data_IF_408476400027
#
_entry.id   IF_408476400027
#
_cell.length_a   1.000
_cell.length_b   1.000
_cell.length_c   1.000
_cell.angle_alpha   90.00
_cell.angle_beta   90.00
_cell.angle_gamma   90.00
#
_symmetry.space_group_name_H-M   'P 1'
#
loop_
_entity.id
_entity.type
_entity.pdbx_description
1 polymer ?
#
# COMPACT_ATOMS: atom_id res chain seq x y z
N UNK A 1 -21.94 15.76 25.01
CA UNK A 1 -22.59 14.38 24.20
C UNK A 1 -21.57 13.73 24.00
N UNK A 2 -21.53 12.46 24.97
CA UNK A 2 -20.21 11.41 24.57
C UNK A 2 -20.09 10.88 23.44
N UNK A 3 -19.21 11.16 22.43
CA UNK A 3 -19.23 10.44 21.09
C UNK A 3 -19.75 8.92 21.04
N UNK A 4 -20.31 8.47 20.27
CA UNK A 4 -20.76 6.38 20.35
C UNK A 4 -19.16 6.22 20.01
N UNK A 5 -17.74 6.22 20.30
CA UNK A 5 -16.33 6.20 20.28
C UNK A 5 -15.56 6.13 21.20
N UNK A 6 -14.50 5.41 21.14
CA UNK A 6 -13.66 5.53 22.04
C UNK A 6 -12.18 5.56 21.10
N UNK A 7 -11.57 7.00 21.86
CA UNK A 7 -10.15 6.98 21.03
C UNK A 7 -8.98 6.57 22.41
N UNK A 8 -7.83 5.60 21.44
CA UNK A 8 -7.12 5.53 22.94
C UNK A 8 -5.41 5.64 21.36
N UNK A 9 -4.31 5.23 22.20
CA UNK A 9 -2.72 4.91 21.52
C UNK A 9 -3.08 3.42 21.90
N UNK A 10 -3.49 3.02 22.81
CA UNK A 10 -3.24 1.72 23.48
C UNK A 10 -4.27 1.07 22.69
N UNK A 11 -4.01 -0.47 22.08
CA UNK A 11 -4.85 -1.95 21.71
C UNK A 11 -5.43 -1.98 23.01
N UNK A 12 -6.96 -2.11 23.22
CA UNK A 12 -7.74 -2.64 24.24
C UNK A 12 -7.25 -3.89 24.48
N UNK A 13 -7.24 -4.79 25.64
CA UNK A 13 -6.56 -5.55 25.75
C UNK A 13 -7.78 -7.17 25.35
N UNK A 14 -9.06 -6.70 25.27
CA UNK A 14 -9.86 -7.46 24.65
C UNK A 14 -9.54 -7.94 23.01
N UNK A 15 -9.15 -6.88 22.28
CA UNK A 15 -8.79 -6.54 20.70
C UNK A 15 -7.87 -7.29 20.44
N UNK A 16 -6.42 -7.06 21.25
CA UNK A 16 -4.77 -7.96 21.38
C UNK A 16 -5.28 -9.57 21.34
N UNK A 17 -6.27 -9.73 22.49
CA UNK A 17 -6.56 -11.50 23.03
C UNK A 17 -7.49 -11.94 21.50
N UNK A 18 -7.99 -11.04 20.99
CA UNK A 18 -8.97 -11.70 19.94
C UNK A 18 -7.91 -11.72 18.60
N UNK A 19 -6.81 -10.96 18.25
CA UNK A 19 -5.99 -10.88 16.86
C UNK A 19 -5.34 -11.80 17.53
N UNK A 20 -4.39 -12.12 19.01
CA UNK A 20 -3.82 -12.90 19.08
C UNK A 20 -4.43 -14.86 18.91
N UNK A 21 -6.00 -14.88 19.02
CA UNK A 21 -6.78 -15.90 18.85
C UNK A 21 -7.02 -15.87 17.80
N UNK A 22 -6.44 -15.35 16.50
CA UNK A 22 -7.65 -15.60 15.53
C UNK A 22 -8.93 -14.81 15.03
N UNK A 23 -9.13 -14.43 16.34
CA UNK A 23 -10.97 -14.60 16.12
C UNK A 23 -11.06 -12.68 15.84
N UNK A 24 -10.22 -11.67 15.41
CA UNK A 24 -9.79 -10.88 14.84
C UNK A 24 -8.75 -10.60 13.82
N UNK A 25 -9.20 -10.21 13.09
CA UNK A 25 -8.03 -9.75 11.78
C UNK A 25 -8.06 -8.31 11.19
N UNK A 26 -6.55 -8.00 10.92
CA UNK A 26 -6.25 -6.49 10.64
C UNK A 26 -6.61 -6.45 8.88
N UNK A 27 -7.28 -5.79 8.19
CA UNK A 27 -7.51 -5.58 7.08
C UNK A 27 -7.18 -4.10 6.73
N UNK A 28 -6.51 -3.61 5.94
CA UNK A 28 -6.22 -2.03 5.31
C UNK A 28 -6.35 -0.74 6.30
N UNK A 29 -6.26 -1.50 7.66
CA UNK A 29 -6.33 -0.45 8.27
C UNK A 29 -7.17 -0.32 9.38
N UNK A 30 -8.16 -1.71 9.51
CA UNK A 30 -9.92 -1.87 10.36
C UNK A 30 -9.43 -3.18 10.94
N UNK A 31 -9.71 -3.31 12.30
CA UNK A 31 -10.16 -4.59 12.67
C UNK A 31 -11.56 -4.96 12.85
N UNK A 32 -11.24 -6.36 12.11
CA UNK A 32 -13.21 -6.69 11.65
C UNK A 32 -12.94 -8.42 12.43
N UNK A 33 -14.08 -8.24 12.94
CA UNK A 33 -14.22 -9.83 13.30
C UNK A 33 -14.95 -11.03 12.75
N UNK A 34 -13.55 -12.18 12.52
CA UNK A 34 -13.79 -13.45 11.14
C UNK A 34 -14.88 -14.08 11.07
N UNK A 35 -15.43 -14.33 12.51
CA UNK A 35 -16.20 -15.39 13.12
C UNK A 35 -17.97 -14.53 12.27
N UNK A 36 -17.92 -12.96 12.31
CA UNK A 36 -19.46 -12.41 12.34
C UNK A 36 -19.23 -11.61 10.87
N UNK A 37 -18.09 -12.06 10.71
CA UNK A 37 -18.17 -11.86 8.78
C UNK A 37 -18.81 -10.42 8.27
N UNK A 38 -17.67 -9.15 8.80
CA UNK A 38 -18.49 -7.67 8.76
C UNK A 38 -18.37 -6.64 9.83
N UNK A 39 -18.03 -7.51 11.21
CA UNK A 39 -18.38 -7.23 12.31
C UNK A 39 -17.06 -5.89 12.69
N UNK A 40 -17.06 -3.94 12.43
CA UNK A 40 -15.87 -3.82 12.84
C UNK A 40 -15.72 -3.16 14.06
N UNK A 41 -14.58 -3.73 14.49
CA UNK A 41 -14.56 -3.85 16.06
C UNK A 41 -13.37 -2.41 16.68
N UNK A 42 -12.43 -2.12 15.15
CA UNK A 42 -11.90 -0.83 15.48
C UNK A 42 -11.16 -0.37 14.04
N UNK A 43 -10.38 1.05 13.84
CA UNK A 43 -9.73 1.31 12.84
C UNK A 43 -8.80 1.84 13.78
N UNK A 44 -7.56 2.11 12.86
CA UNK A 44 -6.22 2.21 12.84
C UNK A 44 -6.28 3.45 12.49
N UNK A 45 -6.14 4.40 13.00
CA UNK A 45 -5.64 5.74 12.29
C UNK A 45 -4.08 6.43 12.63
N UNK A 46 -3.20 6.86 11.46
CA UNK A 46 -1.97 7.10 11.37
C UNK A 46 -2.39 8.71 12.44
N UNK A 47 -1.31 9.08 13.95
CA UNK A 47 -1.46 10.07 14.45
C UNK A 47 -0.43 11.37 13.67
N UNK A 48 0.20 10.61 13.03
CA UNK A 48 0.87 12.09 12.05
C UNK A 48 0.51 12.22 10.36
N UNK A 49 0.16 12.96 9.73
CA UNK A 49 0.48 12.94 8.49
C UNK A 49 1.79 13.36 8.18
N UNK A 50 2.40 12.06 8.25
CA UNK A 50 3.59 12.11 8.15
C UNK A 50 4.24 10.70 7.17
N UNK A 51 4.45 10.99 6.19
CA UNK A 51 5.12 10.03 4.90
C UNK A 51 6.27 9.07 5.67
N UNK A 52 5.87 8.13 6.42
CA UNK A 52 6.89 7.46 7.06
C UNK A 52 6.38 6.38 6.63
N UNK A 53 6.33 5.67 5.45
CA UNK A 53 7.22 3.88 5.18
C UNK A 53 7.99 4.47 3.77
N UNK A 54 9.37 3.94 4.06
CA UNK A 54 10.57 4.50 3.47
C UNK A 54 9.84 3.89 1.84
N UNK A 55 9.66 5.00 0.89
CA UNK A 55 9.59 4.14 -0.29
C UNK A 55 10.92 3.12 -1.29
N UNK A 56 12.38 3.17 -0.61
CA UNK A 56 13.55 3.07 -1.08
C UNK A 56 13.15 1.38 -1.74
N UNK A 57 11.74 0.35 -1.27
CA UNK A 57 12.37 -1.17 -1.49
C UNK A 57 11.73 -1.27 -2.99
N UNK A 58 10.39 -0.60 -2.88
CA UNK A 58 9.39 -0.25 -4.44
C UNK A 58 10.61 0.68 -5.21
N UNK A 59 10.83 1.69 -4.72
CA UNK A 59 11.33 2.52 -5.59
C UNK A 59 12.53 2.47 -6.65
N UNK A 60 13.12 0.59 -6.28
CA UNK A 60 14.84 0.41 -6.50
C UNK A 60 14.47 -0.62 -7.62
N UNK A 61 13.20 -1.20 -7.73
CA UNK A 61 12.64 -2.76 -8.34
C UNK A 61 12.62 -2.43 -9.83
N UNK A 62 11.29 -1.47 -10.29
CA UNK A 62 11.13 -1.46 -11.67
C UNK A 62 11.82 -0.92 -12.54
N UNK A 63 13.34 0.01 -12.12
CA UNK A 63 14.34 0.70 -12.71
C UNK A 63 15.65 0.29 -12.77
N UNK A 64 16.13 -0.51 -12.08
CA UNK A 64 17.05 -0.87 -11.39
C UNK A 64 17.84 -1.66 -13.44
N UNK A 65 17.68 -1.28 -14.48
CA UNK A 65 18.11 -2.07 -15.92
C UNK A 65 18.90 -1.18 -16.76
N UNK A 66 19.40 0.16 -16.03
CA UNK A 66 20.70 0.95 -16.89
C UNK A 66 21.23 1.74 -15.58
N UNK A 67 22.56 1.56 -15.71
CA UNK A 67 23.93 1.96 -15.35
C UNK A 67 24.01 2.10 -13.43
N UNK A 68 25.13 1.45 -13.29
CA UNK A 68 26.14 2.05 -12.44
C UNK A 68 27.51 0.59 -12.26
N UNK A 69 28.18 0.76 -13.12
CA UNK A 69 29.47 0.69 -12.94
C UNK A 69 30.68 1.48 -13.95
N UNK A 70 30.83 2.59 -13.06
CA UNK A 70 32.01 3.36 -12.71
C UNK A 70 32.30 4.09 -11.37
N UNK A 71 33.24 3.86 -10.70
CA UNK A 71 34.44 4.75 -10.37
C UNK A 71 33.97 4.98 -8.98
N UNK A 72 34.83 4.68 -7.67
CA UNK A 72 36.01 4.99 -6.97
C UNK A 72 36.21 6.17 -6.93
N UNK A 73 36.02 6.88 -5.00
CA UNK A 73 37.38 7.69 -4.43
C UNK A 73 36.80 9.06 -3.36
N UNK A 74 37.27 8.36 -2.29
CA UNK A 74 37.23 9.40 -1.64
C UNK A 74 36.08 10.35 -0.98
N UNK A 75 36.00 10.46 0.44
CA UNK A 75 36.35 11.45 1.99
C UNK A 75 36.39 11.06 2.99
N UNK A 76 37.65 11.24 3.74
CA UNK A 76 37.79 11.16 5.18
C UNK A 76 37.48 12.25 6.00
N UNK A 77 36.89 12.62 7.11
CA UNK A 77 37.84 13.70 8.01
C UNK A 77 38.07 12.58 9.38
N UNK A 78 38.74 12.59 10.71
CA UNK A 78 39.28 12.30 11.47
C UNK A 78 37.92 12.52 12.97
N UNK A 79 38.42 11.51 13.75
CA UNK A 79 38.24 11.42 15.34
C UNK A 79 39.18 11.47 16.06
N UNK A 80 39.29 12.08 16.47
CA UNK A 80 40.09 12.36 18.27
C UNK A 80 39.67 12.83 19.35
N UNK A 81 39.14 13.39 19.13
CA UNK A 81 38.19 14.59 20.32
C UNK A 81 37.34 13.95 20.98
N UNK A 82 36.57 12.87 20.92
CA UNK A 82 35.42 12.14 21.78
C UNK A 82 36.31 10.81 22.76
N UNK A 83 37.14 10.61 22.69
CA UNK A 83 37.56 9.02 23.71
C UNK A 83 37.34 9.64 24.90
N UNK A 84 37.85 10.96 25.62
CA UNK A 84 38.04 11.03 26.89
C UNK A 84 36.55 11.49 27.52
N UNK A 85 35.63 11.66 27.16
CA UNK A 85 34.24 11.95 27.79
C UNK A 85 33.50 10.43 27.97
N UNK A 86 33.29 9.50 27.04
CA UNK A 86 33.02 8.28 26.99
C UNK A 86 33.44 7.29 28.50
N UNK A 87 34.72 7.47 28.74
CA UNK A 87 35.08 6.77 29.26
C UNK A 87 34.67 7.22 31.19
N UNK A 88 34.02 8.35 31.09
CA UNK A 88 33.65 8.88 32.43
C UNK A 88 32.20 8.41 32.64
N UNK A 89 31.38 8.78 31.54
CA UNK A 89 30.08 7.94 30.73
C UNK A 89 29.45 6.52 31.30
N UNK A 90 30.55 6.18 31.02
CA UNK A 90 30.04 4.14 31.21
C UNK A 90 30.14 4.31 32.53
N UNK A 91 31.38 4.69 33.34
CA UNK A 91 31.39 3.74 35.01
C UNK A 91 30.66 4.40 35.67
N UNK A 92 29.05 5.66 35.14
CA UNK A 92 28.28 6.06 35.88
C UNK A 92 27.06 5.51 35.36
N UNK A 93 26.97 4.88 34.16
CA UNK A 93 25.86 4.13 33.77
C UNK A 93 26.04 2.70 34.11
N UNK A 94 27.41 2.28 34.58
CA UNK A 94 27.07 0.51 34.75
C UNK A 94 27.03 0.48 36.73
N UNK A 95 26.69 1.53 37.19
CA UNK A 95 26.55 1.56 38.69
C UNK A 95 24.48 1.62 38.72
N UNK A 96 23.96 2.68 37.93
CA UNK A 96 22.47 2.58 37.66
C UNK A 96 21.94 1.63 36.90
N UNK A 97 22.80 0.50 35.92
CA UNK A 97 22.20 -0.51 35.25
C UNK A 97 22.36 -1.95 36.33
N UNK A 98 23.17 -1.88 37.33
CA UNK A 98 23.14 -2.90 38.09
C UNK A 98 22.02 -2.72 39.62
N UNK A 99 21.42 -1.41 39.83
CA UNK A 99 20.52 -1.09 40.95
C UNK A 99 19.16 -1.26 40.13
N UNK A 100 18.90 -1.04 38.31
CA UNK A 100 17.68 -0.97 37.93
C UNK A 100 17.02 -2.58 37.29
N UNK A 101 18.13 -3.56 37.29
CA UNK A 101 18.18 -5.17 37.37
C UNK A 101 17.53 -5.53 38.52
N UNK A 102 17.71 -5.18 39.51
CA UNK A 102 17.05 -5.91 40.80
C UNK A 102 15.90 -5.27 41.04
N UNK A 103 15.35 -3.95 40.53
CA UNK A 103 13.76 -3.67 40.38
C UNK A 103 13.43 -4.41 39.42
N UNK A 104 14.10 -4.82 38.32
CA UNK A 104 13.20 -5.03 36.82
C UNK A 104 13.17 -6.78 37.03
N UNK A 105 13.61 -7.29 38.06
CA UNK A 105 13.49 -8.62 38.43
C UNK A 105 12.75 -9.32 39.46
N UNK A 106 11.86 -7.93 40.57
CA UNK A 106 11.17 -8.07 40.98
C UNK A 106 9.54 -7.51 40.39
N UNK A 107 9.58 -6.86 39.61
CA UNK A 107 8.45 -6.85 38.72
C UNK A 107 8.01 -7.47 37.60
N UNK A 108 9.07 -8.09 37.01
CA UNK A 108 8.98 -9.49 36.14
C UNK A 108 7.98 -10.41 36.99
N UNK A 109 8.33 -11.02 37.73
CA UNK A 109 7.27 -11.62 38.73
C UNK A 109 5.16 -11.33 39.16
N UNK A 110 5.14 -10.13 38.74
CA UNK A 110 3.94 -9.90 39.19
C UNK A 110 2.94 -9.38 38.02
N UNK A 111 3.73 -8.88 37.03
CA UNK A 111 3.00 -8.49 35.66
C UNK A 111 3.52 -9.09 34.77
N UNK A 112 2.63 -10.12 33.88
CA UNK A 112 3.19 -10.73 32.61
C UNK A 112 2.47 -9.17 31.82
N UNK A 113 2.94 -7.89 31.37
CA UNK A 113 1.62 -8.05 30.20
C UNK A 113 2.02 -8.97 28.97
N UNK A 114 1.09 -9.37 28.48
CA UNK A 114 1.03 -10.06 27.31
C UNK A 114 1.47 -9.33 26.22
N UNK A 115 3.09 -9.56 26.01
CA UNK A 115 3.82 -8.82 24.45
C UNK A 115 2.98 -9.69 23.64
N UNK A 116 2.08 -8.71 22.86
CA UNK A 116 1.88 -8.89 21.36
C UNK A 116 3.24 -9.25 20.72
N UNK A 117 3.36 -10.36 20.08
CA UNK A 117 4.21 -9.93 18.90
C UNK A 117 4.10 -9.00 18.19
N UNK A 118 4.95 -8.45 17.27
CA UNK A 118 4.97 -8.07 15.64
C UNK A 118 4.40 -8.72 14.86
N UNK A 119 4.37 -10.16 14.95
CA UNK A 119 3.99 -11.26 14.57
C UNK A 119 2.11 -11.37 14.04
N UNK A 120 1.89 -10.95 15.66
CA UNK A 120 0.67 -11.32 15.89
C UNK A 120 -0.09 -10.02 15.22
N UNK A 121 -0.04 -8.65 15.21
CA UNK A 121 -0.64 -8.08 14.68
C UNK A 121 0.35 -8.11 13.17
N UNK A 122 -0.83 -9.29 12.05
CA UNK A 122 -0.17 -9.13 10.68
C UNK A 122 -0.95 -7.89 10.35
N UNK A 123 -0.43 -6.70 10.36
CA UNK A 123 -0.49 -5.63 10.10
C UNK A 123 0.47 -5.58 8.54
N UNK A 124 -0.13 -6.30 7.46
CA UNK A 124 0.38 -6.89 6.31
C UNK A 124 1.39 -5.68 5.82
N UNK A 125 2.41 -5.85 6.40
CA UNK A 125 4.13 -4.98 5.91
C UNK A 125 4.10 -4.75 4.40
N UNK A 126 3.48 -5.64 3.37
CA UNK A 126 3.43 -4.87 2.30
C UNK A 126 3.30 -3.33 2.41
N UNK A 127 4.34 -2.64 1.61
CA UNK A 127 4.22 -1.28 1.65
C UNK A 127 2.88 -1.05 0.52
N UNK A 128 2.17 -0.11 1.15
CA UNK A 128 1.21 0.42 0.26
C UNK A 128 0.99 1.93 -0.31
N UNK A 129 0.55 2.15 -1.27
CA UNK A 129 0.67 3.88 -1.65
C UNK A 129 -0.32 4.58 -0.79
N UNK A 130 -1.26 4.08 -0.48
CA UNK A 130 -2.46 4.47 0.58
C UNK A 130 -2.20 4.75 1.84
N UNK A 131 -2.45 5.70 3.00
CA UNK A 131 -2.76 6.14 4.27
C UNK A 131 -3.60 4.72 4.85
N UNK A 132 -3.86 4.91 6.09
CA UNK A 132 -4.29 4.37 7.16
C UNK A 132 -6.28 4.93 7.54
N UNK A 133 -6.84 5.57 6.09
CA UNK A 133 -7.97 6.05 6.45
C UNK A 133 -8.13 7.31 5.41
N UNK A 134 -9.22 7.26 4.49
CA UNK A 134 -9.64 8.68 3.83
C UNK A 134 -9.08 9.68 4.87
N UNK A 135 -9.57 9.57 6.00
CA UNK A 135 -9.54 11.04 6.95
C UNK A 135 -8.14 11.29 7.07
N UNK A 136 -6.75 10.51 7.12
CA UNK A 136 -5.47 10.50 7.14
C UNK A 136 -5.07 11.39 5.57
N UNK A 137 -5.67 10.87 4.73
CA UNK A 137 -5.56 11.44 3.16
C UNK A 137 -5.81 12.67 3.01
N UNK A 138 -5.29 13.73 3.60
CA UNK A 138 -5.24 15.04 2.76
C UNK A 138 -4.66 15.42 1.59
N UNK A 139 -5.59 16.41 1.42
CA UNK A 139 -5.12 16.66 -0.39
C UNK A 139 -3.65 16.94 -0.60
N UNK A 140 -2.82 17.61 0.53
CA UNK A 140 -2.07 17.63 0.30
C UNK A 140 -1.10 16.59 0.18
N UNK A 141 -1.26 15.11 0.87
CA UNK A 141 -0.80 14.01 0.53
C UNK A 141 -0.94 13.31 -0.48
N UNK A 142 -2.65 13.66 -1.23
CA UNK A 142 -2.72 13.14 -2.55
C UNK A 142 -1.92 13.56 -3.43
N UNK A 143 -1.70 14.81 -3.40
CA UNK A 143 -0.83 15.90 -4.31
C UNK A 143 0.49 14.96 -4.33
N UNK A 144 1.24 14.64 -3.35
CA UNK A 144 2.74 14.30 -3.41
C UNK A 144 2.38 12.92 -3.64
N UNK A 145 1.58 11.81 -3.15
CA UNK A 145 1.64 10.88 -4.15
C UNK A 145 0.96 10.86 -6.05
N UNK A 146 0.57 11.71 -6.05
CA UNK A 146 0.31 11.84 -7.22
C UNK A 146 1.49 12.60 -8.03
N UNK A 147 2.53 13.07 -7.39
CA UNK A 147 3.79 13.66 -7.65
C UNK A 147 4.41 12.48 -8.28
N UNK A 148 4.66 11.19 -6.66
CA UNK A 148 5.54 10.35 -7.14
C UNK A 148 4.52 9.35 -8.17
N UNK A 149 3.95 9.32 -8.03
CA UNK A 149 3.54 8.09 -9.93
C UNK A 149 3.98 8.71 -10.78
N UNK A 150 3.67 10.25 -10.96
CA UNK A 150 4.02 11.24 -12.19
C UNK A 150 5.60 11.18 -12.48
N UNK A 151 6.27 10.94 -11.85
CA UNK A 151 7.42 11.04 -11.31
C UNK A 151 8.33 9.68 -12.05
N UNK A 152 7.28 8.26 -11.71
CA UNK A 152 7.53 7.41 -11.75
C UNK A 152 6.81 6.75 -13.55
N UNK A 153 6.31 7.62 -13.92
CA UNK A 153 5.59 8.06 -15.43
C UNK A 153 6.72 8.19 -16.35
N UNK A 154 7.37 9.76 -15.66
CA UNK A 154 8.12 9.97 -16.36
C UNK A 154 9.25 9.22 -16.55
N UNK A 155 9.86 8.56 -15.62
CA UNK A 155 10.79 7.53 -15.80
C UNK A 155 10.70 6.35 -16.14
N UNK A 156 9.39 6.07 -16.62
CA UNK A 156 9.12 4.73 -17.14
C UNK A 156 8.77 5.07 -18.70
N UNK A 157 8.73 6.45 -18.51
CA UNK A 157 8.40 6.73 -20.10
C UNK A 157 9.66 7.26 -21.04
N UNK A 158 10.81 8.13 -20.08
CA UNK A 158 11.96 7.55 -20.97
C UNK A 158 12.32 6.36 -21.22
N UNK A 159 12.10 5.64 -20.66
CA UNK A 159 12.20 4.05 -21.41
C UNK A 159 11.20 3.85 -22.47
N UNK A 160 10.29 3.74 -22.44
CA UNK A 160 8.99 4.01 -23.58
C UNK A 160 9.24 4.79 -24.28
N UNK A 161 9.95 5.42 -24.42
CA UNK A 161 10.36 6.68 -25.66
C UNK A 161 11.30 5.92 -26.51
N UNK A 162 11.78 4.86 -26.17
CA UNK A 162 13.19 4.11 -26.99
C UNK A 162 11.98 3.25 -27.74
N UNK A 163 11.08 2.61 -27.73
CA UNK A 163 9.91 2.34 -27.92
C UNK A 163 8.32 3.25 -28.57
N UNK A 164 9.10 4.25 -28.67
CA UNK A 164 7.90 5.35 -29.31
C UNK A 164 6.99 5.11 -28.71
N UNK A 165 6.61 4.75 -27.69
CA UNK A 165 5.53 5.26 -26.95
C UNK A 165 5.41 6.49 -25.95
N UNK A 166 4.32 7.30 -26.19
CA UNK A 166 4.52 9.24 -25.69
C UNK A 166 3.18 8.23 -24.38
N UNK A 167 3.87 8.83 -22.78
CA UNK A 167 2.80 9.33 -22.01
C UNK A 167 2.38 10.49 -21.87
N UNK A 168 1.18 10.68 -22.64
CA UNK A 168 0.49 12.13 -22.92
C UNK A 168 0.53 12.63 -21.16
N UNK A 169 1.36 13.13 -20.27
CA UNK A 169 1.53 13.84 -18.96
C UNK A 169 0.59 15.18 -19.00
N UNK A 170 -0.38 15.44 -20.08
CA UNK A 170 -1.01 16.74 -20.00
C UNK A 170 -2.33 16.31 -18.84
N UNK A 171 -2.77 15.07 -18.91
CA UNK A 171 -3.66 15.01 -18.31
C UNK A 171 -4.06 14.93 -15.86
N UNK A 172 -2.30 14.61 -16.15
CA UNK A 172 -2.12 15.18 -14.77
C UNK A 172 -2.06 16.81 -14.32
N UNK A 173 -1.91 17.77 -15.04
CA UNK A 173 -2.12 18.74 -14.94
C UNK A 173 -3.29 19.23 -14.51
N UNK A 174 -4.69 18.46 -15.50
CA UNK A 174 -5.61 18.42 -14.67
C UNK A 174 -6.50 17.72 -13.43
N UNK A 175 -5.68 16.57 -13.14
CA UNK A 175 -5.95 16.27 -12.19
C UNK A 175 -5.06 17.55 -10.22
N UNK A 176 -3.95 18.06 -11.01
CA UNK A 176 -3.23 18.84 -10.07
C UNK A 176 -4.01 20.09 -9.92
N UNK A 177 -4.40 20.73 -11.05
CA UNK A 177 -5.51 21.76 -10.92
C UNK A 177 -6.40 21.71 -9.84
N UNK A 178 -7.14 20.21 -9.93
CA UNK A 178 -8.28 19.69 -9.30
C UNK A 178 -8.32 19.61 -8.17
N UNK A 179 -7.07 19.48 -7.45
CA UNK A 179 -6.33 19.02 -6.10
C UNK A 179 -6.20 20.78 -5.63
N UNK A 180 -5.36 21.62 -6.25
CA UNK A 180 -5.28 23.34 -5.95
C UNK A 180 -6.81 23.46 -5.72
N UNK A 181 -7.63 23.41 -6.47
CA UNK A 181 -9.40 24.04 -6.27
C UNK A 181 -10.18 23.21 -4.94
N UNK A 182 -9.56 22.16 -4.72
CA UNK A 182 -10.25 21.13 -3.01
C UNK A 182 -9.33 22.15 -2.03
N UNK A 183 -8.01 22.33 -2.55
CA UNK A 183 -7.03 22.50 -0.85
C UNK A 183 -7.58 24.36 -0.71
N UNK A 184 -7.63 25.21 -1.72
CA UNK A 184 -8.56 26.26 -1.98
C UNK A 184 -9.79 26.26 -1.48
N UNK A 185 -10.98 25.39 -1.95
CA UNK A 185 -12.17 25.53 -1.25
C UNK A 185 -11.91 25.12 0.08
N UNK A 186 -11.39 24.36 0.68
CA UNK A 186 -11.21 24.29 1.99
C UNK A 186 -10.88 25.09 3.12
N UNK A 187 -9.56 25.73 2.27
CA UNK A 187 -9.22 27.07 3.68
C UNK A 187 -10.27 28.37 3.52
N UNK A 188 -11.25 28.27 2.69
CA UNK A 188 -11.85 29.98 1.88
C UNK A 188 -13.22 29.85 3.52
N UNK A 189 -13.11 30.94 3.97
CA UNK A 189 -14.13 31.46 5.07
C UNK A 189 -15.47 31.23 4.32
N UNK A 190 -15.80 31.69 3.35
CA UNK A 190 -17.12 32.03 2.82
C UNK A 190 -17.49 31.08 2.54
N UNK A 191 -18.83 30.73 2.63
CA UNK A 191 -19.36 29.16 2.62
C UNK A 191 -19.84 28.73 1.13
N UNK A 192 -20.04 30.05 0.32
CA UNK A 192 -20.62 30.03 -1.39
C UNK A 192 -19.68 29.86 -2.18
N UNK A 193 -18.21 30.08 -1.77
CA UNK A 193 -17.06 30.09 -2.32
C UNK A 193 -16.40 28.83 -2.08
N UNK A 194 -16.16 28.13 -1.05
CA UNK A 194 -16.29 26.86 -0.52
C UNK A 194 -17.00 25.90 -1.17
N UNK A 195 -18.43 26.16 -1.41
CA UNK A 195 -18.80 25.11 -2.05
C UNK A 195 -18.90 25.37 -3.75
N UNK A 196 -18.73 26.50 -4.28
CA UNK A 196 -18.68 26.76 -5.64
C UNK A 196 -16.88 25.69 -5.94
N UNK A 197 -15.56 25.98 -5.43
CA UNK A 197 -14.90 25.78 -5.56
C UNK A 197 -14.74 24.12 -5.38
N UNK A 198 -15.46 23.63 -4.71
CA UNK A 198 -15.47 22.33 -4.54
C UNK A 198 -16.26 21.62 -5.33
N UNK A 199 -17.35 22.21 -5.81
CA UNK A 199 -18.00 21.89 -7.15
C UNK A 199 -16.97 21.74 -8.43
N UNK A 200 -16.18 22.48 -8.53
CA UNK A 200 -15.32 22.71 -9.63
C UNK A 200 -14.46 21.47 -9.26
N UNK A 201 -13.70 21.17 -8.32
CA UNK A 201 -12.50 20.57 -7.76
C UNK A 201 -13.40 19.14 -8.14
N UNK A 202 -14.90 18.34 -7.89
CA UNK A 202 -15.07 17.43 -8.17
C UNK A 202 -15.26 17.04 -9.67
N UNK A 203 -15.52 18.26 -10.44
CA UNK A 203 -15.83 17.87 -12.08
C UNK A 203 -14.77 17.65 -12.61
N UNK A 204 -13.48 18.18 -12.10
CA UNK A 204 -11.99 17.60 -12.48
C UNK A 204 -12.01 16.35 -12.13
N UNK A 205 -12.16 16.13 -11.20
CA UNK A 205 -11.22 14.52 -10.76
C UNK A 205 -12.44 13.74 -11.07
N UNK A 206 -14.07 13.58 -11.44
CA UNK A 206 -14.77 12.90 -12.73
C UNK A 206 -13.92 12.78 -14.13
N UNK A 207 -13.60 14.28 -14.45
CA UNK A 207 -12.95 14.33 -15.85
C UNK A 207 -11.59 13.70 -15.51
N UNK A 208 -10.49 13.03 -14.47
CA UNK A 208 -9.84 12.37 -14.42
C UNK A 208 -10.07 11.29 -14.24
N UNK A 209 -10.90 10.97 -13.74
CA UNK A 209 -11.52 9.49 -13.63
C UNK A 209 -12.11 8.65 -14.77
N UNK A 210 -12.60 9.14 -15.55
CA UNK A 210 -12.93 8.85 -17.11
C UNK A 210 -11.52 8.40 -17.35
N UNK A 211 -11.13 9.64 -17.58
CA UNK A 211 -9.44 9.78 -18.62
C UNK A 211 -8.55 8.34 -18.26
N UNK A 212 -8.23 8.33 -16.62
CA UNK A 212 -7.48 7.41 -15.88
C UNK A 212 -8.30 5.65 -17.02
N UNK A 213 -9.83 5.50 -16.17
CA UNK A 213 -10.45 4.48 -16.82
C UNK A 213 -10.16 3.59 -18.17
N UNK A 214 -9.76 4.59 -18.91
CA UNK A 214 -9.96 4.57 -20.17
C UNK A 214 -8.64 3.92 -20.47
N UNK A 215 -7.60 5.02 -20.01
CA UNK A 215 -5.98 4.64 -20.27
C UNK A 215 -5.19 3.12 -19.45
N UNK A 216 -6.31 3.02 -18.17
CA UNK A 216 -5.95 2.06 -17.32
C UNK A 216 -6.18 0.37 -18.37
N UNK A 217 -7.60 0.65 -18.76
CA UNK A 217 -8.45 -0.54 -19.57
C UNK A 217 -7.49 -0.50 -21.38
N UNK A 218 -7.01 0.27 -21.35
CA UNK A 218 -5.99 -0.02 -22.71
C UNK A 218 -5.04 -0.29 -22.36
N UNK A 219 -4.21 0.38 -21.53
CA UNK A 219 -2.86 -0.15 -20.83
C UNK A 219 -3.01 -1.77 -20.51
N UNK A 220 -3.88 -2.16 -19.85
CA UNK A 220 -4.16 -3.66 -19.42
C UNK A 220 -4.39 -4.59 -20.77
N UNK A 221 -4.65 -4.08 -21.68
CA UNK A 221 -5.03 -4.94 -22.94
C UNK A 221 -3.61 -5.28 -23.72
N UNK A 222 -2.45 -3.87 -23.18
CA UNK A 222 -1.24 -4.05 -23.61
C UNK A 222 -0.46 -4.84 -22.70
N UNK A 223 -0.75 -5.26 -21.97
CA UNK A 223 -0.17 -5.81 -21.12
C UNK A 223 1.35 -4.83 -20.31
N UNK A 224 0.99 -3.53 -20.72
CA UNK A 224 2.30 -2.48 -20.57
C UNK A 224 2.85 -2.56 -18.80
N UNK A 225 3.97 -2.40 -18.33
CA UNK A 225 4.52 -1.89 -17.42
C UNK A 225 4.07 -0.90 -16.25
N UNK A 226 3.04 -0.06 -17.11
CA UNK A 226 2.94 1.05 -16.42
C UNK A 226 1.40 1.32 -16.15
N UNK A 227 0.47 -0.08 -15.85
CA UNK A 227 -0.81 -0.84 -15.27
C UNK A 227 -0.79 -0.07 -13.78
N UNK A 228 0.20 -0.37 -12.92
CA UNK A 228 -0.18 -0.23 -11.64
C UNK A 228 -0.34 0.87 -11.52
N UNK A 229 0.75 1.80 -11.85
CA UNK A 229 0.48 3.44 -11.90
C UNK A 229 -0.37 4.08 -12.01
N UNK A 230 -1.16 3.93 -13.19
CA UNK A 230 -3.02 4.33 -13.78
C UNK A 230 -3.92 3.52 -12.73
N UNK A 231 -3.69 2.54 -11.98
CA UNK A 231 -4.17 2.12 -10.98
C UNK A 231 -4.68 2.69 -9.79
N UNK A 232 -3.37 3.12 -9.42
CA UNK A 232 -3.29 3.81 -8.54
C UNK A 232 -3.49 5.44 -8.66
N UNK A 233 -3.35 6.03 -9.63
CA UNK A 233 -3.78 7.46 -10.17
C UNK A 233 -5.47 7.26 -9.78
N UNK A 234 -6.23 6.48 -10.73
CA UNK A 234 -7.58 6.41 -10.31
C UNK A 234 -7.96 5.98 -9.40
N UNK A 235 -7.17 5.41 -8.24
CA UNK A 235 -7.56 5.23 -7.03
C UNK A 235 -7.58 6.50 -6.09
N UNK A 236 -6.43 7.77 -6.24
CA UNK A 236 -6.00 8.64 -5.58
C UNK A 236 -7.73 9.65 -6.28
N UNK A 237 -7.69 9.56 -7.55
CA UNK A 237 -9.03 9.96 -8.24
C UNK A 237 -10.36 9.97 -7.73
N UNK A 238 -10.73 8.90 -7.19
CA UNK A 238 -11.71 8.64 -6.48
C UNK A 238 -12.20 8.76 -4.67
N UNK A 239 -10.44 8.75 -4.19
CA UNK A 239 -10.61 9.38 -2.87
C UNK A 239 -10.39 10.61 -2.77
N UNK A 240 -9.83 11.26 -3.70
CA UNK A 240 -10.26 13.28 -3.81
C UNK A 240 -12.02 13.61 -4.43
N UNK A 241 -12.22 12.68 -4.89
CA UNK A 241 -13.56 12.66 -5.22
C UNK A 241 -14.21 12.99 -3.71
N UNK A 242 -14.69 11.47 -3.34
CA UNK A 242 -15.20 10.96 -1.99
C UNK A 242 -14.81 12.51 -1.00
N UNK A 243 -13.53 12.77 -0.63
CA UNK A 243 -13.25 13.28 0.21
C UNK A 243 -13.93 14.98 -0.12
N UNK A 244 -13.85 15.67 -1.26
CA UNK A 244 -14.97 16.75 -1.39
C UNK A 244 -16.41 16.60 -1.65
N UNK A 245 -16.87 15.37 -1.80
CA UNK A 245 -18.00 15.15 -1.31
C UNK A 245 -18.80 15.14 0.56
N UNK A 246 -17.53 14.32 1.43
CA UNK A 246 -17.50 14.57 2.08
C UNK A 246 -17.68 16.04 3.29
N UNK A 247 -16.32 16.47 2.62
CA UNK A 247 -15.97 18.14 3.08
C UNK A 247 -17.55 18.99 2.90
N UNK A 248 -17.95 19.03 1.55
CA UNK A 248 -19.28 18.93 1.57
C UNK A 248 -21.07 18.40 2.71
N UNK A 249 -20.56 17.38 3.16
CA UNK A 249 -21.20 17.07 4.23
C UNK A 249 -22.56 16.18 3.14
N UNK A 250 -22.10 15.90 1.83
CA UNK A 250 -22.74 14.96 1.45
C UNK A 250 -22.31 13.25 1.21
N UNK A 251 -22.87 13.28 2.73
CA UNK A 251 -22.03 11.64 2.88
C UNK A 251 -22.72 10.57 1.98
N UNK A 252 -23.72 10.60 1.94
CA UNK A 252 -24.60 8.89 0.88
C UNK A 252 -23.76 9.65 -0.78
N UNK A 253 -23.84 10.14 -1.42
CA UNK A 253 -22.81 10.74 -2.45
C UNK A 253 -21.73 10.28 -2.14
N UNK A 254 -20.80 10.61 -1.18
CA UNK A 254 -19.56 10.25 -0.99
C UNK A 254 -19.71 8.68 -1.02
N UNK A 255 -20.11 8.03 -0.12
CA UNK A 255 -20.38 6.65 0.28
C UNK A 255 -20.34 5.84 -1.57
N UNK A 256 -21.78 6.17 -1.85
CA UNK A 256 -22.26 5.77 -3.25
C UNK A 256 -21.38 5.79 -4.56
N UNK A 257 -20.67 7.01 -4.51
CA UNK A 257 -19.34 7.30 -5.56
C UNK A 257 -17.93 5.96 -5.65
N UNK A 258 -17.70 6.04 -4.20
CA UNK A 258 -16.47 5.37 -4.12
C UNK A 258 -16.83 3.72 -3.81
N UNK A 259 -18.10 3.79 -3.28
CA UNK A 259 -18.65 2.04 -3.76
C UNK A 259 -18.08 1.65 -5.00
N UNK A 260 -18.81 2.56 -6.18
CA UNK A 260 -18.75 2.35 -7.71
C UNK A 260 -17.73 2.37 -7.97
N UNK A 261 -16.45 3.38 -7.52
CA UNK A 261 -15.59 2.96 -7.70
C UNK A 261 -14.26 2.01 -7.18
N UNK A 262 -15.01 1.44 -6.02
CA UNK A 262 -14.05 0.48 -5.66
C UNK A 262 -14.26 -1.19 -6.36
N UNK A 263 -15.43 -1.09 -6.76
CA UNK A 263 -15.99 -2.60 -7.39
C UNK A 263 -14.88 -2.19 -8.71
N UNK A 264 -14.95 -0.83 -9.07
CA UNK A 264 -14.24 -0.60 -10.59
C UNK A 264 -12.86 -1.10 -10.24
N UNK A 265 -12.23 -0.81 -9.30
CA UNK A 265 -10.57 -0.70 -8.83
C UNK A 265 -10.61 -2.17 -8.70
N UNK A 266 -11.25 -2.84 -7.81
CA UNK A 266 -11.16 -4.32 -7.48
C UNK A 266 -11.10 -5.29 -8.52
N UNK A 267 -11.90 -4.85 -9.70
CA UNK A 267 -11.76 -5.69 -10.90
C UNK A 267 -10.55 -5.70 -11.67
N UNK A 268 -10.37 -4.08 -11.91
CA UNK A 268 -8.68 -3.69 -12.43
C UNK A 268 -7.89 -4.62 -12.26
N UNK A 269 -7.95 -4.90 -10.54
CA UNK A 269 -6.39 -5.39 -9.76
C UNK A 269 -6.60 -6.80 -10.15
N UNK A 270 -8.18 -7.90 -10.41
CA UNK A 270 -8.06 -9.12 -10.28
C UNK A 270 -7.48 -9.08 -11.66
N UNK A 271 -7.46 -8.22 -12.70
CA UNK A 271 -6.67 -8.47 -13.74
C UNK A 271 -5.46 -8.35 -13.83
N UNK A 272 -4.99 -7.16 -13.17
CA UNK A 272 -3.84 -7.09 -13.52
C UNK A 272 -2.87 -8.51 -12.76
N UNK A 273 -3.19 -8.66 -11.52
CA UNK A 273 -2.80 -9.52 -10.92
C UNK A 273 -2.80 -11.07 -11.55
N UNK A 274 -4.04 -11.59 -11.90
CA UNK A 274 -3.74 -12.37 -13.03
C UNK A 274 -3.06 -12.47 -14.49
N UNK A 275 -2.32 -11.01 -14.27
CA UNK A 275 -1.76 -10.75 -15.87
C UNK A 275 -0.21 -11.11 -15.21
N UNK A 276 0.05 -11.02 -13.67
CA UNK A 276 1.67 -10.87 -13.43
C UNK A 276 1.87 -12.16 -12.51
N UNK A 277 0.48 -12.94 -12.12
CA UNK A 277 0.74 -14.41 -11.90
C UNK A 277 1.25 -15.26 -12.77
N UNK A 278 1.28 -15.20 -14.42
CA UNK A 278 1.95 -15.57 -15.60
C UNK A 278 1.13 -16.59 -16.00
N UNK A 279 1.81 -17.25 -17.13
CA UNK A 279 0.96 -18.57 -17.61
C UNK A 279 0.79 -19.79 -17.18
N UNK A 280 2.38 -19.41 -15.97
CA UNK A 280 2.93 -20.55 -15.08
C UNK A 280 3.03 -20.05 -13.88
N UNK A 281 2.35 -19.92 -12.81
CA UNK A 281 2.57 -19.75 -11.52
C UNK A 281 3.61 -20.11 -10.64
N UNK A 282 4.08 -21.53 -10.82
CA UNK A 282 4.39 -22.36 -10.30
C UNK A 282 6.32 -21.76 -10.31
N UNK A 283 6.58 -20.42 -11.40
CA UNK A 283 7.91 -20.28 -11.67
C UNK A 283 8.53 -19.18 -10.47
N UNK A 284 7.17 -18.45 -9.40
CA UNK A 284 7.44 -17.78 -8.44
C UNK A 284 7.76 -18.92 -7.18
N UNK A 285 7.77 -20.16 -7.52
CA UNK A 285 7.97 -21.04 -6.40
C UNK A 285 9.00 -21.77 -6.97
N UNK A 286 10.62 -21.04 -7.90
CA UNK A 286 11.52 -21.66 -8.17
C UNK A 286 12.27 -21.82 -7.28
N UNK A 287 13.70 -22.64 -7.39
CA UNK A 287 14.69 -22.64 -6.22
C UNK A 287 15.50 -21.52 -5.93
N UNK A 288 15.35 -20.89 -6.87
CA UNK A 288 16.69 -19.13 -6.52
C UNK A 288 15.74 -18.01 -5.06
N UNK A 289 14.06 -18.13 -5.53
CA UNK A 289 13.34 -16.94 -4.80
C UNK A 289 13.48 -17.84 -3.80
N UNK A 290 13.80 -18.88 -2.90
CA UNK A 290 14.13 -19.63 -1.55
C UNK A 290 14.54 -18.03 -0.72
N UNK A 291 13.27 -17.87 0.69
CA UNK A 291 13.68 -17.20 1.47
C UNK A 291 13.17 -15.68 0.94
N UNK A 292 12.88 -15.64 -0.02
CA UNK A 292 12.05 -14.37 -0.66
C UNK A 292 10.36 -14.39 -1.08
N UNK A 293 10.04 -15.57 -1.78
CA UNK A 293 8.76 -16.19 -2.16
C UNK A 293 9.17 -17.66 -2.05
N UNK A 294 7.78 -17.68 -0.91
CA UNK A 294 7.42 -19.12 -0.45
C UNK A 294 5.94 -19.37 -1.04
N UNK A 295 5.07 -21.12 -0.98
CA UNK A 295 3.85 -21.05 -0.85
C UNK A 295 2.93 -20.59 -0.31
N UNK A 296 3.47 -20.24 1.35
CA UNK A 296 2.17 -19.40 1.95
C UNK A 296 2.27 -17.96 1.10
N UNK A 297 3.43 -17.10 1.22
CA UNK A 297 3.09 -15.99 0.20
C UNK A 297 2.43 -15.94 -0.90
N UNK A 298 2.39 -16.79 -1.73
CA UNK A 298 1.78 -17.18 -3.16
C UNK A 298 0.44 -17.98 -2.91
N UNK A 299 -0.09 -18.39 -1.33
CA UNK A 299 -1.46 -18.50 -0.97
C UNK A 299 -1.78 -17.67 -0.97
N UNK A 300 -1.02 -15.94 0.08
CA UNK A 300 -2.15 -15.09 0.38
C UNK A 300 -2.69 -14.60 -0.93
N UNK A 301 -1.95 -14.54 -1.77
CA UNK A 301 -2.16 -13.69 -3.57
C UNK A 301 -3.32 -14.48 -3.85
N UNK A 302 -3.21 -15.73 -3.79
CA UNK A 302 -4.62 -16.68 -4.18
C UNK A 302 -6.07 -16.55 -3.48
N UNK A 303 -5.46 -16.49 -2.29
CA UNK A 303 -6.32 -15.96 -0.91
C UNK A 303 -7.33 -14.44 -1.16
N UNK A 304 -6.25 -13.72 -1.76
CA UNK A 304 -6.68 -12.35 -2.17
C UNK A 304 -8.05 -12.56 -2.86
N UNK A 305 -7.86 -12.97 -4.07
CA UNK A 305 -8.67 -13.61 -5.64
C UNK A 305 -9.39 -14.43 -5.28
N UNK A 306 -9.57 -15.24 -4.49
CA UNK A 306 -10.70 -16.44 -3.41
C UNK A 306 -10.76 -16.60 -2.06
N UNK A 307 -11.13 -16.34 -1.62
CA UNK A 307 -10.96 -16.69 0.21
C UNK A 307 -10.85 -18.40 0.55
N UNK A 308 -11.69 -18.53 -0.09
CA UNK A 308 -11.59 -20.36 0.10
C UNK A 308 -9.90 -21.11 -0.31
N UNK A 309 -9.18 -20.08 -0.85
CA UNK A 309 -7.86 -20.94 -1.20
C UNK A 309 -7.02 -21.27 0.11
N UNK A 310 -6.35 -22.87 0.21
CA UNK A 310 -5.45 -22.41 1.35
C UNK A 310 -4.50 -23.49 0.32
N UNK A 311 -3.15 -23.40 1.19
CA UNK A 311 -2.09 -23.88 0.82
C UNK A 311 -1.85 -24.88 0.15
N UNK A 312 -2.45 -25.65 0.66
CA UNK A 312 -2.64 -27.52 0.09
C UNK A 312 -3.21 -26.94 -1.41
N UNK A 313 -4.37 -26.81 -1.45
CA UNK A 313 -5.35 -26.09 -2.71
C UNK A 313 -4.35 -25.44 -3.81
N UNK A 314 -3.54 -24.65 -3.38
CA UNK A 314 -2.70 -23.42 -4.15
C UNK A 314 -1.61 -25.15 -4.38
N UNK A 315 -0.85 -25.75 -3.99
CA UNK A 315 -0.06 -26.33 -3.60
C UNK A 315 -0.17 -27.81 -5.02
N UNK A 316 -1.28 -27.89 -4.63
CA UNK A 316 -1.91 -29.00 -5.57
C UNK A 316 -2.51 -28.45 -7.00
N UNK A 317 -2.55 -27.15 -7.08
CA UNK A 317 -2.55 -26.61 -8.49
C UNK A 317 -1.75 -26.74 -9.17
N UNK A 318 -0.01 -26.09 -8.41
CA UNK A 318 1.00 -25.90 -8.86
C UNK A 318 1.67 -27.02 -9.13
N UNK A 319 1.09 -27.90 -8.27
CA UNK A 319 2.26 -29.47 -9.11
C UNK A 319 2.14 -30.00 -10.60
N UNK A 320 1.02 -29.91 -10.99
CA UNK A 320 1.95 -30.15 -12.50
C UNK A 320 2.68 -28.75 -13.12
N UNK A 321 2.00 -27.94 -12.68
CA UNK A 321 2.76 -26.30 -13.04
C UNK A 321 3.88 -26.78 -13.02
N UNK A 322 4.81 -26.94 -12.41
CA UNK A 322 6.41 -27.04 -11.39
C UNK A 322 6.63 -28.02 -12.17
N UNK A 323 6.31 -29.18 -12.76
CA UNK A 323 6.58 -30.18 -14.20
C UNK A 323 6.45 -29.63 -15.48
N UNK A 324 5.62 -28.75 -15.75
CA UNK A 324 5.44 -28.31 -17.00
C UNK A 324 6.59 -26.80 -17.41
N UNK A 325 6.81 -26.14 -16.16
CA UNK A 325 7.63 -24.87 -16.21
C UNK A 325 8.98 -25.81 -16.70
N UNK A 326 9.55 -27.06 -15.87
CA UNK A 326 10.35 -27.85 -16.44
C UNK A 326 10.66 -28.43 -18.06
N UNK A 327 9.62 -28.89 -18.33
CA UNK A 327 9.62 -29.08 -19.90
C UNK A 327 9.06 -28.13 -20.85
N UNK A 328 8.40 -27.32 -20.99
CA UNK A 328 8.00 -26.24 -21.97
C UNK A 328 8.74 -24.97 -20.89
N UNK A 329 9.89 -24.54 -20.64
CA UNK A 329 10.39 -23.45 -19.98
C UNK A 329 10.22 -22.20 -21.08
N UNK A 330 10.93 -22.92 -22.26
CA UNK A 330 11.00 -21.08 -23.26
C UNK A 330 9.78 -21.44 -24.05
N UNK A 331 8.90 -22.23 -23.52
CA UNK A 331 6.90 -21.62 -23.89
C UNK A 331 7.02 -20.75 -22.71
N UNK A 332 6.85 -20.68 -21.69
CA UNK A 332 6.48 -19.95 -20.26
C UNK A 332 7.18 -18.58 -20.70
N UNK A 333 8.69 -18.99 -20.71
CA UNK A 333 9.72 -17.68 -20.62
C UNK A 333 8.83 -16.40 -22.05
N UNK A 334 8.55 -17.16 -23.37
CA UNK A 334 8.43 -16.64 -23.96
C UNK A 334 6.80 -15.80 -24.13
N UNK A 335 6.13 -16.69 -23.22
CA UNK A 335 4.77 -15.86 -22.98
C UNK A 335 4.58 -15.06 -21.75
N UNK A 336 5.86 -14.41 -21.61
CA UNK A 336 6.00 -13.64 -20.38
C UNK A 336 5.63 -11.58 -20.53
N UNK A 337 4.58 -11.35 -20.20
CA UNK A 337 4.08 -10.08 -20.62
C UNK A 337 5.08 -8.92 -20.67
N UNK A 338 5.21 -7.67 -21.30
CA UNK A 338 5.91 -6.93 -21.42
C UNK A 338 6.36 -5.76 -19.92
N UNK A 339 5.05 -6.26 -19.29
CA UNK A 339 4.88 -5.59 -18.32
C UNK A 339 5.75 -6.34 -16.63
N UNK A 340 6.36 -7.46 -16.75
CA UNK A 340 7.16 -8.25 -16.46
C UNK A 340 8.63 -8.32 -17.17
N UNK A 341 9.01 -8.15 -18.46
CA UNK A 341 9.73 -8.45 -18.66
C UNK A 341 9.61 -7.55 -20.50
N UNK A 342 10.16 -6.50 -20.74
CA UNK A 342 10.42 -5.83 -22.25
C UNK A 342 11.13 -6.27 -22.93
N UNK A 343 11.19 -7.26 -23.97
CA UNK A 343 12.01 -7.75 -24.95
C UNK A 343 12.88 -6.54 -25.57
N UNK A 344 12.36 -5.21 -25.58
CA UNK A 344 13.31 -4.36 -26.19
C UNK A 344 14.37 -3.61 -25.02
N UNK A 345 13.76 -4.08 -24.16
CA UNK A 345 14.83 -3.38 -22.81
C UNK A 345 16.17 -4.08 -22.78
N UNK A 346 16.65 -5.18 -23.02
CA UNK A 346 17.44 -6.06 -22.91
C UNK A 346 18.67 -5.54 -24.40
N UNK A 347 20.01 -5.13 -24.45
CA UNK A 347 20.84 -4.55 -24.72
C UNK A 347 20.92 -6.09 -25.63
N UNK A 348 20.70 -6.23 -27.21
CA UNK A 348 21.01 -7.31 -28.17
C UNK A 348 22.48 -6.31 -28.87
N UNK A 349 23.64 -7.41 -28.17
CA UNK A 349 25.00 -6.87 -28.71
C UNK A 349 25.23 -7.34 -30.83
N UNK A 350 26.15 -6.00 -31.30
CA UNK A 350 26.28 -6.15 -32.26
C UNK A 350 26.02 -7.03 -33.03
N UNK A 351 25.91 -8.41 -32.93
CA UNK A 351 26.30 -9.72 -33.43
C UNK A 351 25.72 -10.67 -33.27
N UNK A 352 24.68 -10.45 -32.58
CA UNK A 352 23.65 -11.24 -32.32
C UNK A 352 22.00 -11.31 -33.04
N UNK A 353 21.96 -12.13 -33.85
CA UNK A 353 20.88 -12.48 -34.53
C UNK A 353 19.26 -12.28 -33.52
N UNK A 354 18.36 -12.33 -34.44
CA UNK A 354 16.85 -12.18 -33.82
C UNK A 354 16.35 -12.75 -32.24
N UNK A 355 16.06 -12.28 -31.46
CA UNK A 355 15.26 -12.24 -30.13
C UNK A 355 15.14 -13.78 -30.14
N UNK A 356 16.24 -14.61 -29.97
CA UNK A 356 15.68 -16.05 -29.45
C UNK A 356 16.15 -16.03 -27.64
N UNK A 357 14.81 -16.92 -27.19
CA UNK A 357 15.07 -16.96 -25.40
C UNK A 357 16.52 -17.56 -24.89
N UNK A 358 17.23 -18.42 -26.13
CA UNK A 358 18.53 -18.81 -25.84
C UNK A 358 19.94 -18.09 -25.66
N UNK A 359 19.69 -16.55 -25.47
CA UNK A 359 21.04 -15.96 -24.90
C UNK A 359 20.79 -16.22 -23.55
N UNK A 360 19.75 -16.88 -22.63
CA UNK A 360 19.76 -16.60 -20.94
C UNK A 360 19.71 -15.25 -20.57
N UNK A 361 19.90 -14.06 -21.67
CA UNK A 361 19.65 -12.95 -20.82
C UNK A 361 18.50 -12.06 -20.79
N UNK A 362 17.51 -13.07 -21.71
CA UNK A 362 16.21 -12.64 -21.25
C UNK A 362 15.24 -13.36 -19.98
N UNK A 363 16.14 -14.44 -19.88
CA UNK A 363 15.65 -15.72 -19.10
C UNK A 363 16.26 -14.91 -17.31
N UNK A 364 17.31 -14.45 -17.60
CA UNK A 364 18.18 -13.85 -15.97
C UNK A 364 17.17 -11.99 -15.61
N UNK A 365 17.05 -11.74 -16.75
CA UNK A 365 16.41 -10.16 -16.31
C UNK A 365 15.08 -10.99 -15.87
N UNK A 366 14.34 -11.77 -16.66
CA UNK A 366 13.10 -12.34 -16.15
C UNK A 366 12.99 -12.67 -14.67
N UNK A 367 13.67 -13.63 -14.13
CA UNK A 367 14.07 -13.97 -12.72
C UNK A 367 14.26 -12.92 -11.84
N UNK A 368 15.29 -12.29 -12.73
CA UNK A 368 15.77 -10.92 -11.48
C UNK A 368 14.39 -9.83 -11.53
N UNK A 369 13.28 -10.02 -12.13
CA UNK A 369 12.28 -8.56 -12.12
C UNK A 369 10.86 -9.79 -11.77
N UNK A 370 10.55 -11.06 -11.19
CA UNK A 370 9.87 -11.89 -10.68
C UNK A 370 9.68 -11.86 -8.97
N UNK A 371 10.90 -11.48 -8.50
CA UNK A 371 10.28 -11.19 -7.21
C UNK A 371 10.57 -9.78 -6.83
N UNK A 372 10.56 -9.07 -7.92
CA UNK A 372 9.82 -7.29 -7.84
C UNK A 372 8.40 -7.07 -8.08
N UNK A 373 7.74 -8.07 -9.23
CA UNK A 373 6.36 -7.96 -9.78
C UNK A 373 5.77 -8.71 -8.65
N UNK A 374 6.18 -9.89 -7.96
CA UNK A 374 5.56 -9.93 -6.77
C UNK A 374 5.25 -9.66 -5.80
N UNK A 375 6.57 -8.51 -5.15
CA UNK A 375 5.77 -7.70 -4.36
C UNK A 375 5.27 -6.46 -4.42
N UNK A 376 5.34 -6.26 -5.98
CA UNK A 376 4.37 -4.66 -6.76
C UNK A 376 2.91 -5.23 -6.37
N UNK A 377 2.86 -7.52 -6.70
CA UNK A 377 1.50 -7.27 -6.47
C UNK A 377 0.93 -7.41 -4.87
N UNK A 378 1.44 -8.05 -4.34
CA UNK A 378 1.37 -7.84 -2.37
C UNK A 378 1.11 -6.17 -2.11
N UNK A 379 1.53 -4.88 -2.62
CA UNK A 379 2.00 -4.02 -2.40
C UNK A 379 0.07 -3.40 -3.27
N UNK A 380 0.26 -3.89 -4.49
CA UNK A 380 -1.57 -3.56 -5.05
C UNK A 380 -2.78 -4.15 -4.24
N UNK A 381 -2.55 -5.40 -3.73
CA UNK A 381 -3.52 -5.88 -2.66
C UNK A 381 -3.95 -5.04 -1.70
N UNK A 382 -2.89 -5.06 -0.88
CA UNK A 382 -2.92 -3.94 0.43
C UNK A 382 -3.72 -2.89 -0.12
N UNK A 383 -3.23 -2.40 -1.29
CA UNK A 383 -3.58 -0.69 -1.86
C UNK A 383 -5.38 -1.24 -1.31
N UNK A 384 -5.79 -2.20 -2.76
CA UNK A 384 -7.55 -2.70 -2.18
C UNK A 384 -7.70 -2.40 -1.42
N UNK A 385 -7.04 -2.89 0.07
CA UNK A 385 -7.46 -3.12 0.92
C UNK A 385 -7.66 -2.21 1.94
N UNK A 386 -6.36 -1.21 1.48
CA UNK A 386 -6.84 0.28 2.49
C UNK A 386 -7.84 1.10 1.52
N UNK A 387 -8.17 0.94 0.21
CA UNK A 387 -9.13 1.44 -0.31
C UNK A 387 -10.54 1.00 -0.17
N UNK A 388 -10.62 -0.77 0.38
CA UNK A 388 -12.11 -0.98 1.04
C UNK A 388 -11.94 -0.18 2.47
N UNK A 389 -10.90 -0.36 3.18
CA UNK A 389 -10.89 -0.02 4.30
C UNK A 389 -11.39 1.47 4.64
N UNK A 390 -11.23 2.34 3.60
CA UNK A 390 -11.78 3.90 3.14
C UNK A 390 -13.16 3.84 3.39
N UNK A 391 -13.51 3.04 2.38
CA UNK A 391 -14.94 2.84 2.33
C UNK A 391 -15.83 2.60 3.52
N UNK A 392 -15.46 1.74 4.39
CA UNK A 392 -15.73 1.48 5.44
C UNK A 392 -16.08 2.58 6.66
N UNK A 393 -14.66 3.67 6.45
CA UNK A 393 -14.38 4.84 7.22
C UNK A 393 -15.51 5.52 7.12
N UNK A 394 -15.82 5.85 5.92
CA UNK A 394 -16.63 6.37 5.02
C UNK A 394 -18.72 5.65 5.81
N UNK A 395 -18.43 4.75 5.50
CA UNK A 395 -20.04 4.43 6.15
C UNK A 395 -20.02 4.27 7.52
N UNK A 396 -18.61 3.93 8.28
CA UNK A 396 -18.71 4.48 9.91
C UNK A 396 -19.35 5.84 10.48
N UNK A 397 -18.63 6.83 9.43
CA UNK A 397 -18.85 8.07 9.83
C UNK A 397 -20.19 8.55 9.43
N UNK A 398 -21.04 8.18 8.46
CA UNK A 398 -22.45 8.02 8.21
C UNK A 398 -23.02 7.34 9.47
N UNK A 399 -23.32 5.87 9.88
CA UNK A 399 -23.86 5.21 10.74
C UNK A 399 -23.93 6.14 11.80
N UNK A 400 -22.36 6.37 12.49
CA UNK A 400 -22.17 7.13 13.53
C UNK A 400 -22.78 8.70 13.49
N UNK A 401 -23.40 9.00 12.82
CA UNK A 401 -24.12 10.60 12.36
C UNK A 401 -22.84 11.37 12.77
N UNK A 402 -21.52 11.05 12.75
CA UNK A 402 -20.13 12.32 13.11
C UNK A 402 -20.27 13.04 12.29
N UNK A 403 -20.10 14.45 12.22
CA UNK A 403 -19.44 15.07 10.93
C UNK A 403 -18.51 14.50 10.25
N UNK A 404 -18.14 14.76 9.29
CA UNK A 404 -16.75 14.42 8.63
C UNK A 404 -15.38 15.37 9.72
N UNK A 405 -15.76 16.34 9.57
CA UNK A 405 -14.82 17.73 10.17
C UNK A 405 -14.80 17.15 11.79
N UNK A 406 -15.94 16.82 12.40
CA UNK A 406 -15.10 16.10 13.97
C UNK A 406 -14.94 14.83 13.56
N UNK A 407 -15.31 14.22 12.17
CA UNK A 407 -14.40 13.11 12.60
C UNK A 407 -12.88 12.99 12.97
N UNK A 408 -12.59 14.35 11.31
CA UNK A 408 -11.10 14.52 11.61
C UNK A 408 -10.38 15.38 12.91
N UNK A 409 -10.77 15.50 13.53
CA UNK A 409 -10.27 16.30 15.14
C UNK A 409 -10.41 15.10 16.03
N UNK A 410 -10.92 13.64 15.80
CA UNK A 410 -10.69 12.67 16.84
C UNK A 410 -9.09 12.42 17.18
N UNK A 411 -9.32 12.97 18.78
CA UNK A 411 -7.99 12.20 19.07
C UNK A 411 -8.30 11.97 20.88
N UNK A 412 -6.95 10.97 21.56
CA UNK A 412 -7.36 10.69 22.44
C UNK A 412 -7.44 11.89 23.99
N UNK A 413 -8.39 12.03 24.61
CA UNK A 413 -8.76 13.67 25.83
C UNK A 413 -8.11 13.18 26.55
N UNK A 414 -7.92 11.99 27.13
CA UNK A 414 -7.42 11.56 28.70
C UNK A 414 -5.39 10.88 28.24
N UNK A 415 -5.15 10.54 26.99
CA UNK A 415 -3.60 10.23 27.19
C UNK A 415 -3.08 10.70 26.43
N UNK A 416 -1.81 11.09 27.19
CA UNK A 416 -0.56 11.57 26.53
C UNK A 416 -0.37 10.62 25.48
N UNK A 417 0.25 11.05 24.07
CA UNK A 417 0.81 10.53 23.10
C UNK A 417 2.09 9.78 23.53
N UNK A 418 2.31 8.57 23.36
CA UNK A 418 3.29 7.80 23.94
C UNK A 418 4.50 8.32 22.74
N UNK A 419 5.80 8.34 23.33
CA UNK A 419 7.08 8.33 22.33
C UNK A 419 6.82 7.10 21.57
N UNK A 420 6.83 7.66 19.84
CA UNK A 420 6.71 6.35 19.31
C UNK A 420 5.90 6.47 18.56
N UNK A 421 4.60 6.67 19.36
CA UNK A 421 3.39 5.85 19.18
C UNK A 421 3.18 6.73 17.83
N UNK A 422 2.81 5.91 16.24
CA UNK A 422 2.48 6.11 15.41
C UNK A 422 0.86 6.28 14.93
N UNK A 423 0.12 5.31 15.75
CA UNK A 423 -0.69 4.86 15.27
C UNK A 423 -2.12 5.02 16.63
N UNK A 424 -3.03 5.43 16.13
CA UNK A 424 -4.62 6.01 17.26
C UNK A 424 -5.39 4.84 16.78
N UNK A 425 -6.16 4.16 17.63
CA UNK A 425 -7.32 3.07 17.84
C UNK A 425 -8.62 4.36 17.89
N UNK A 426 -9.51 3.76 16.91
CA UNK A 426 -10.89 4.56 17.48
C UNK A 426 -11.90 3.06 17.69
N UNK A 427 -12.39 2.83 18.56
CA UNK A 427 -13.34 1.82 18.86
C UNK A 427 -14.46 2.73 19.18
N UNK A 428 -15.54 1.73 18.17
CA UNK A 428 -17.13 2.03 18.44
C UNK A 428 -17.25 1.66 19.63
N UNK A 429 -18.12 1.92 20.36
CA UNK A 429 -19.10 2.03 21.33
C UNK A 429 -20.06 0.18 21.57
N UNK A 430 -19.86 0.19 20.27
CA UNK A 430 -20.42 -1.16 19.75
C UNK A 430 -20.23 -1.62 19.02
N UNK A 431 -19.78 -2.68 18.40
CA UNK A 431 -19.50 -3.43 16.91
C UNK A 431 -20.34 -2.61 15.87
N UNK A 432 -19.90 -2.29 14.86
CA UNK A 432 -20.38 -1.83 13.19
C UNK A 432 -21.25 -2.70 12.87
N UNK A 433 -21.83 -3.15 12.33
CA UNK A 433 -22.61 -4.06 11.11
C UNK A 433 -22.58 -3.11 10.14
N UNK A 434 -21.92 -3.16 9.04
CA UNK A 434 -21.18 -2.60 7.71
C UNK A 434 -22.59 -3.40 6.37
N UNK A 435 -23.24 -2.90 5.84
CA UNK A 435 -23.87 -3.27 4.79
C UNK A 435 -22.89 -4.05 3.82
N UNK A 436 -22.69 -5.26 3.23
CA UNK A 436 -21.34 -5.62 2.59
C UNK A 436 -21.20 -5.06 1.63
N UNK A 437 -20.22 -4.43 1.36
CA UNK A 437 -19.46 -4.00 -0.21
C UNK A 437 -20.14 -5.28 -1.57
N UNK A 438 -21.28 -4.72 -2.26
CA UNK A 438 -21.56 -6.03 -2.70
C UNK A 438 -21.00 -6.03 -4.18
#
# INVERSE_FOLDING_TARGET
>A
MSLPVQITFALAPHIAKGLAQGVYAVCGGIILDTVKNNNIIGFLRGTTPTPTSSPNNVLNLIISGANLLTSGANIAVSAKGFSNVNQRLDNGFSDVNQQLSNIENQIQAIGKPLQISPELLQITTAASVLNLGVSVMGFAVISQRLNEIENQLKQAGELLSKINRKIDLSFYANFHAGIELALNAFTMTRIENRRSSALQAINRFLEAEHIYKDYTVNELSQKSPIIDKYILTLSLAYIAEARCHLELEEHETALRRFQEGGKFIRLLLQKYIELMLTSNPAAYLHPQFKGQIDLHKLTQIYQWIDPNFNENTVFEMQRENMFKLTQSHDEWLSSLPSAIVDRSEIQWGIFGGNPTPFTGRFEKEAYKRLPQVFEVMQSMIETNRRFEAYQTEIQAISQLGISFHDWLKLSPSTEIKPDGAELMYIIPSKPLELQPSI
#
